data_IF_287291525133
#
_entry.id   IF_287291525133
#
_cell.length_a   1.000
_cell.length_b   1.000
_cell.length_c   1.000
_cell.angle_alpha   90.00
_cell.angle_beta   90.00
_cell.angle_gamma   90.00
#
_symmetry.space_group_name_H-M   'P 1'
#
loop_
_entity.id
_entity.type
_entity.pdbx_description
1 polymer ?
#
# COMPACT_ATOMS: atom_id res chain seq x y z
N UNK A 1 -7.34 -17.30 12.74
CA UNK A 1 -6.50 -16.07 12.66
C UNK A 1 -5.38 -16.66 11.59
N UNK A 2 -4.76 -15.09 11.07
CA UNK A 2 -4.68 -15.24 9.81
C UNK A 2 -2.90 -14.75 10.03
N UNK A 3 -1.79 -15.26 9.81
CA UNK A 3 -0.75 -15.49 10.51
C UNK A 3 -0.01 -14.84 9.44
N UNK A 4 0.06 -14.74 7.48
CA UNK A 4 0.81 -14.32 6.70
C UNK A 4 -0.56 -14.22 5.88
N UNK A 5 -0.38 -13.02 4.99
CA UNK A 5 -1.07 -12.68 4.03
C UNK A 5 -0.49 -11.78 2.71
N UNK A 6 -1.17 -12.19 1.17
CA UNK A 6 -0.52 -11.20 0.24
C UNK A 6 -1.80 -10.09 0.17
N UNK A 7 -1.67 -8.73 0.44
CA UNK A 7 -2.19 -7.53 0.01
C UNK A 7 -1.75 -7.30 -1.79
N UNK A 8 -3.28 -7.72 -2.62
CA UNK A 8 -2.94 -7.11 -3.67
C UNK A 8 -3.85 -5.92 -3.85
N UNK A 9 -3.33 -4.65 -4.41
CA UNK A 9 -4.00 -3.40 -4.56
C UNK A 9 -3.52 -3.47 -6.40
N UNK A 10 -4.87 -2.87 -6.57
CA UNK A 10 -5.23 -2.21 -7.75
C UNK A 10 -5.70 -1.27 -7.61
N UNK A 11 -4.62 0.03 -8.42
CA UNK A 11 -5.70 1.52 -8.19
C UNK A 11 -5.04 1.85 -9.47
N UNK A 12 -5.61 3.21 -9.51
CA UNK A 12 -5.43 4.41 -10.74
C UNK A 12 -5.48 5.29 -10.27
N UNK A 13 -4.20 6.33 -9.89
CA UNK A 13 -3.78 7.34 -9.62
C UNK A 13 -4.44 8.65 -10.05
N UNK A 14 -5.15 9.29 -9.57
CA UNK A 14 -6.20 10.81 -10.24
C UNK A 14 -4.68 11.25 -10.68
N UNK A 15 -4.39 11.37 -12.40
CA UNK A 15 -3.13 12.72 -12.85
C UNK A 15 -3.14 14.12 -12.03
N UNK A 16 -4.42 14.70 -11.41
CA UNK A 16 -3.93 15.73 -10.23
C UNK A 16 -2.97 15.85 -9.17
N UNK A 17 -2.73 14.41 -8.57
CA UNK A 17 -1.69 14.61 -7.82
C UNK A 17 -0.27 14.92 -7.84
N UNK A 18 0.15 15.21 -6.60
CA UNK A 18 1.66 15.69 -6.84
C UNK A 18 2.38 14.86 -6.52
N UNK A 19 3.44 13.83 -7.80
CA UNK A 19 4.08 13.24 -7.57
C UNK A 19 5.07 13.00 -6.52
N UNK A 20 5.36 12.01 -5.83
CA UNK A 20 6.24 11.48 -4.47
C UNK A 20 5.41 12.29 -3.07
N UNK A 21 5.23 13.63 -3.32
CA UNK A 21 4.18 13.87 -1.87
C UNK A 21 3.29 13.43 -1.75
N UNK A 22 2.26 12.84 -2.79
CA UNK A 22 0.66 12.27 -2.70
C UNK A 22 1.34 10.48 -2.37
N UNK A 23 0.35 10.34 -1.67
CA UNK A 23 0.39 8.99 -0.95
C UNK A 23 -0.22 8.01 -0.79
N UNK A 24 -0.16 6.60 -0.93
CA UNK A 24 -1.35 6.19 -0.23
C UNK A 24 -0.61 5.20 1.05
N UNK A 25 -1.55 5.47 1.87
CA UNK A 25 -1.19 4.68 3.37
C UNK A 25 -2.04 3.67 3.38
N UNK A 26 -1.50 2.40 3.59
CA UNK A 26 -2.56 1.29 4.18
C UNK A 26 -2.05 0.95 5.32
N UNK A 27 -3.45 0.45 5.94
CA UNK A 27 -3.67 0.28 7.34
C UNK A 27 -4.46 -1.02 7.61
N UNK A 28 -3.98 -1.90 7.89
CA UNK A 28 -5.18 -3.03 8.37
C UNK A 28 -5.21 -3.52 10.18
N UNK A 29 -6.30 -3.65 10.62
CA UNK A 29 -6.51 -3.43 12.35
C UNK A 29 -5.58 -1.69 12.65
N UNK A 30 -6.09 -1.15 12.35
CA UNK A 30 -5.67 0.15 12.77
C UNK A 30 -4.36 0.37 12.68
N UNK A 31 -3.30 -0.73 12.17
CA UNK A 31 -1.90 -0.49 12.25
C UNK A 31 -1.35 -0.06 10.82
N UNK A 32 -0.63 0.59 10.87
CA UNK A 32 0.17 1.20 9.28
C UNK A 32 1.00 0.09 8.74
N UNK A 33 0.53 -0.48 8.24
CA UNK A 33 1.32 -1.75 7.20
C UNK A 33 2.67 -0.89 6.08
N UNK A 34 1.96 0.17 5.19
CA UNK A 34 3.19 0.55 4.42
C UNK A 34 2.63 2.07 3.98
N UNK A 35 3.39 2.42 3.44
CA UNK A 35 3.31 4.00 2.25
C UNK A 35 3.45 3.87 1.07
N UNK A 36 3.07 4.18 0.62
CA UNK A 36 3.57 4.13 -1.53
C UNK A 36 3.03 5.30 -1.88
N UNK A 37 4.41 6.17 -2.13
CA UNK A 37 4.40 7.28 -2.81
C UNK A 37 3.50 6.55 -4.36
N UNK A 38 2.78 7.80 -4.75
CA UNK A 38 2.18 7.70 -5.88
C UNK A 38 3.60 8.42 -6.93
N UNK A 39 4.07 7.64 -7.54
CA UNK A 39 5.26 8.36 -9.02
C UNK A 39 4.63 9.22 -9.88
N UNK A 40 5.39 9.65 -10.89
CA UNK A 40 4.89 10.75 -12.20
C UNK A 40 4.41 9.71 -13.01
N UNK A 41 4.94 9.11 -13.16
CA UNK A 41 4.94 7.67 -14.18
C UNK A 41 3.37 6.66 -13.80
N UNK A 42 2.83 6.85 -13.01
CA UNK A 42 1.61 5.78 -12.47
C UNK A 42 0.52 7.21 -12.81
N UNK A 43 0.55 8.02 -12.86
CA UNK A 43 -0.69 9.63 -13.17
C UNK A 43 -1.35 8.87 -14.19
N UNK A 44 -2.47 8.54 -13.60
CA UNK A 44 -3.99 8.48 -14.57
C UNK A 44 -3.61 6.95 -15.36
N UNK A 45 -2.66 6.04 -14.18
CA UNK A 45 -2.34 4.73 -15.35
C UNK A 45 -2.81 3.61 -14.30
N UNK A 46 -3.56 2.72 -14.37
CA UNK A 46 -3.45 0.91 -13.66
C UNK A 46 -1.84 1.01 -12.99
N UNK A 47 -2.15 0.77 -11.93
CA UNK A 47 -1.01 0.24 -10.91
C UNK A 47 -1.54 -1.25 -10.06
N UNK A 48 -0.48 -1.57 -10.15
CA UNK A 48 -0.57 -3.15 -9.21
C UNK A 48 0.59 -3.52 -8.40
N UNK A 49 0.21 -3.89 -7.36
CA UNK A 49 1.23 -3.87 -6.04
C UNK A 49 0.60 -5.24 -5.29
N UNK A 50 1.76 -6.10 -5.00
CA UNK A 50 1.53 -7.28 -3.98
C UNK A 50 2.34 -6.70 -2.96
N UNK A 51 1.81 -6.35 -1.09
CA UNK A 51 2.76 -6.40 -0.56
C UNK A 51 2.00 -7.47 0.45
N UNK A 52 3.25 -7.90 1.07
CA UNK A 52 2.97 -9.27 2.13
C UNK A 52 2.31 -8.47 3.15
N UNK A 53 1.67 -8.86 4.09
CA UNK A 53 0.85 -8.53 5.25
C UNK A 53 1.50 -9.10 6.43
N UNK A 54 2.18 -8.50 7.23
CA UNK A 54 2.89 -9.64 8.36
C UNK A 54 1.88 -8.71 9.41
N UNK A 55 1.54 -9.45 10.46
CA UNK A 55 0.76 -8.67 11.40
C UNK A 55 1.85 -8.53 12.63
N UNK A 56 2.66 -7.34 12.97
CA UNK A 56 3.15 -6.71 14.01
C UNK A 56 3.08 -8.02 15.46
N UNK A 57 2.07 -8.09 15.65
CA UNK A 57 1.98 -9.29 17.05
C UNK A 57 2.34 -10.19 16.93
N UNK A 58 2.58 -10.81 15.93
CA UNK A 58 3.84 -12.25 15.91
C UNK A 58 5.14 -12.15 15.49
N UNK A 59 5.15 -11.17 15.60
CA UNK A 59 6.58 -11.00 15.47
C UNK A 59 7.41 -11.09 16.59
N UNK A 60 6.79 -11.61 18.10
CA UNK A 60 7.62 -11.26 18.99
C UNK A 60 7.38 -12.50 20.06
N UNK A 61 6.95 -13.71 19.01
CA UNK A 61 7.10 -15.33 19.63
C UNK A 61 7.97 -15.91 18.84
#
# INVERSE_FOLDING_TARGET
MVAKALLNLDYTPSPSLLPVQSQLKVYLNDELMGVLPVTKEQLGKKSQRADPYRSALYHRL
#
